data_IF_879359797568
#
_entry.id   IF_879359797568
#
_cell.length_a   1.000
_cell.length_b   1.000
_cell.length_c   1.000
_cell.angle_alpha   90.00
_cell.angle_beta   90.00
_cell.angle_gamma   90.00
#
_symmetry.space_group_name_H-M   'P 1'
#
loop_
_entity.id
_entity.type
_entity.pdbx_description
1 polymer ?
#
# COMPACT_ATOMS: atom_id res chain seq x y z
N UNK A 1 -20.45 13.10 -1.55
CA UNK A 1 -21.44 13.00 -2.47
C UNK A 1 -22.77 12.45 -1.46
N UNK A 2 -24.04 12.57 -1.68
CA UNK A 2 -25.43 11.67 -1.07
C UNK A 2 -25.90 11.19 -1.51
N UNK A 3 -26.23 9.61 -0.99
CA UNK A 3 -26.75 8.36 -1.27
C UNK A 3 -28.30 8.50 -1.02
N UNK A 4 -29.07 7.69 -1.57
CA UNK A 4 -30.52 7.29 -1.77
C UNK A 4 -31.02 6.93 -0.12
N UNK A 5 -29.82 6.56 0.94
CA UNK A 5 -30.26 6.14 2.01
C UNK A 5 -29.88 7.28 3.04
N UNK A 6 -29.33 8.36 2.21
CA UNK A 6 -28.89 9.72 3.17
C UNK A 6 -27.75 9.71 3.39
N UNK A 7 -27.30 8.18 2.98
CA UNK A 7 -25.56 8.44 3.43
C UNK A 7 -24.96 9.32 2.59
N UNK A 8 -23.94 10.42 3.55
CA UNK A 8 -23.00 11.54 3.21
C UNK A 8 -21.74 11.18 3.14
N UNK A 9 -20.87 11.08 1.78
CA UNK A 9 -19.70 10.83 1.79
C UNK A 9 -18.47 11.65 0.95
N UNK A 10 -17.65 11.69 1.91
CA UNK A 10 -16.37 12.71 1.15
C UNK A 10 -15.03 11.70 1.11
N UNK A 11 -14.89 11.50 -0.30
CA UNK A 11 -14.13 11.47 -1.03
C UNK A 11 -12.99 11.43 -2.24
N UNK A 12 -11.75 10.85 -2.47
CA UNK A 12 -11.24 11.53 -3.32
C UNK A 12 -11.42 10.89 -4.56
N UNK A 13 -11.79 11.50 -5.95
CA UNK A 13 -11.71 11.35 -7.17
C UNK A 13 -11.59 9.73 -7.81
N UNK A 14 -10.53 9.26 -7.47
CA UNK A 14 -9.95 7.98 -7.64
C UNK A 14 -10.45 6.99 -7.20
N UNK A 15 -10.87 7.15 -5.94
CA UNK A 15 -11.69 6.16 -4.72
C UNK A 15 -12.59 5.37 -5.51
N UNK A 16 -12.20 3.83 -5.66
CA UNK A 16 -13.18 2.98 -6.11
C UNK A 16 -14.18 2.55 -5.37
N UNK A 17 -15.35 2.60 -6.00
CA UNK A 17 -16.58 1.60 -5.41
C UNK A 17 -17.15 0.43 -6.27
N UNK A 18 -17.70 -0.12 -5.67
CA UNK A 18 -18.31 -1.63 -6.60
C UNK A 18 -19.50 -0.73 -6.57
N UNK A 19 -19.79 -1.26 -8.60
CA UNK A 19 -20.99 -0.76 -8.99
C UNK A 19 -21.23 -1.75 -10.35
N UNK A 20 -22.41 -2.44 -10.27
CA UNK A 20 -22.66 -3.15 -11.58
C UNK A 20 -21.77 -4.38 -11.71
N UNK A 21 -20.41 -5.00 -10.12
CA UNK A 21 -20.12 -6.06 -10.84
C UNK A 21 -18.52 -5.52 -11.01
N UNK A 22 -18.43 -4.33 -11.19
CA UNK A 22 -16.92 -3.93 -11.35
C UNK A 22 -16.94 -2.86 -10.30
N UNK A 23 -15.24 -2.80 -9.96
CA UNK A 23 -14.77 -1.64 -9.66
C UNK A 23 -14.65 0.10 -10.52
N UNK A 24 -15.15 0.55 -9.68
CA UNK A 24 -15.29 2.13 -10.74
C UNK A 24 -14.72 3.36 -9.61
N UNK A 25 -14.05 4.15 -10.60
CA UNK A 25 -13.69 5.44 -9.93
C UNK A 25 -14.72 5.97 -9.25
N UNK A 26 -14.99 7.09 -8.16
CA UNK A 26 -15.75 7.44 -7.81
C UNK A 26 -16.26 8.72 -9.16
N UNK A 27 -14.91 9.39 -9.69
CA UNK A 27 -15.61 10.23 -10.38
C UNK A 27 -16.04 9.89 -11.98
N UNK A 28 -16.13 8.70 -12.33
CA UNK A 28 -16.51 7.82 -12.88
C UNK A 28 -17.98 7.68 -13.15
N UNK A 29 -18.10 7.54 -11.93
CA UNK A 29 -19.73 7.63 -11.81
C UNK A 29 -20.74 8.93 -11.53
N UNK A 30 -21.72 8.56 -11.36
CA UNK A 30 -22.77 10.13 -12.33
C UNK A 30 -23.88 9.92 -10.71
N UNK A 31 -24.52 10.89 -11.34
CA UNK A 31 -26.13 10.71 -10.22
C UNK A 31 -26.77 9.54 -10.94
N UNK A 32 -27.35 8.73 -10.30
CA UNK A 32 -28.14 7.66 -10.91
C UNK A 32 -27.22 6.20 -10.91
N UNK A 33 -25.84 6.31 -10.78
CA UNK A 33 -25.67 5.48 -10.74
C UNK A 33 -25.57 4.55 -9.18
N UNK A 34 -25.20 3.38 -9.69
CA UNK A 34 -25.66 2.37 -7.83
C UNK A 34 -24.35 1.96 -7.31
N UNK A 35 -24.70 1.96 -6.03
CA UNK A 35 -23.27 1.16 -5.56
C UNK A 35 -23.75 -0.23 -4.18
N UNK A 36 -22.97 -1.24 -4.41
CA UNK A 36 -23.42 -2.20 -3.50
C UNK A 36 -22.84 -2.47 -1.74
N UNK A 37 -23.73 -2.54 -1.17
CA UNK A 37 -23.56 -2.55 0.05
C UNK A 37 -23.87 -3.97 0.48
N UNK A 38 -23.45 -4.14 2.36
CA UNK A 38 -22.68 -5.17 3.15
C UNK A 38 -23.72 -6.02 2.49
N UNK A 39 -24.88 -6.02 2.63
CA UNK A 39 -26.08 -7.03 2.66
C UNK A 39 -26.09 -7.75 1.00
N UNK A 40 -25.53 -6.72 0.35
CA UNK A 40 -25.31 -6.83 -1.26
C UNK A 40 -26.90 -6.51 -1.87
N UNK A 41 -27.78 -5.24 -1.10
CA UNK A 41 -28.17 -4.33 -1.29
C UNK A 41 -28.30 -3.37 -1.78
N UNK A 42 -28.56 -2.32 -3.10
CA UNK A 42 -28.04 -0.97 -4.16
C UNK A 42 -28.74 0.09 -3.11
N UNK A 43 -27.66 0.77 -2.91
CA UNK A 43 -28.31 1.99 -3.30
C UNK A 43 -27.93 3.16 -4.53
N UNK A 44 -28.55 4.15 -4.30
CA UNK A 44 -28.35 5.30 -5.45
C UNK A 44 -27.32 6.03 -5.25
N UNK A 45 -26.47 7.02 -6.46
CA UNK A 45 -25.75 8.59 -6.33
C UNK A 45 -26.79 9.39 -6.05
N UNK A 46 -27.84 9.94 -5.07
CA UNK A 46 -28.22 10.90 -5.51
C UNK A 46 -28.05 12.52 -5.97
N UNK A 47 -27.02 12.77 -5.52
CA UNK A 47 -26.16 13.88 -5.43
C UNK A 47 -24.45 14.17 -5.31
N UNK A 48 -23.66 14.58 -6.54
CA UNK A 48 -22.61 14.19 -6.62
C UNK A 48 -21.82 15.96 -6.49
N UNK A 49 -21.08 16.82 -5.38
CA UNK A 49 -20.26 17.54 -5.85
C UNK A 49 -18.80 17.53 -5.72
N UNK A 50 -18.05 17.70 -6.48
CA UNK A 50 -16.65 17.83 -6.65
C UNK A 50 -16.11 19.12 -5.95
N UNK A 51 -15.51 19.22 -5.01
CA UNK A 51 -15.29 20.59 -4.55
C UNK A 51 -13.38 20.07 -4.46
N UNK A 52 -12.78 21.13 -5.14
CA UNK A 52 -11.05 21.20 -5.28
C UNK A 52 -10.73 21.90 -4.05
N UNK A 53 -10.42 21.18 -2.66
CA UNK A 53 -9.78 21.43 -1.73
C UNK A 53 -8.74 20.37 -1.24
N UNK A 54 -8.05 20.79 -0.59
CA UNK A 54 -6.86 19.79 -0.15
C UNK A 54 -7.46 19.72 1.63
N UNK A 55 -8.31 18.22 1.40
CA UNK A 55 -8.64 17.81 2.77
C UNK A 55 -7.77 17.10 3.62
N UNK A 56 -7.32 16.57 4.49
CA UNK A 56 -6.29 15.06 4.98
C UNK A 56 -8.06 14.11 5.10
N UNK A 57 -7.42 13.60 4.54
CA UNK A 57 -8.22 12.02 4.19
C UNK A 57 -7.14 10.60 4.65
N UNK A 58 -8.09 9.71 5.50
CA UNK A 58 -7.27 8.91 5.84
C UNK A 58 -8.16 7.76 5.38
N UNK A 59 -6.96 6.73 4.77
CA UNK A 59 -6.72 5.33 4.32
C UNK A 59 -6.81 4.27 5.10
N UNK A 60 -7.20 3.51 4.90
CA UNK A 60 -7.33 2.51 5.79
C UNK A 60 -6.83 0.98 4.48
N UNK A 61 -5.65 0.72 5.42
CA UNK A 61 -4.96 -0.39 4.60
C UNK A 61 -5.28 -2.00 5.25
N UNK A 62 -5.79 -2.70 4.32
CA UNK A 62 -6.25 -3.94 4.85
C UNK A 62 -5.34 -4.80 4.09
N UNK A 63 -4.96 -5.86 5.33
CA UNK A 63 -4.20 -7.80 4.67
C UNK A 63 -5.10 -8.24 3.40
N UNK A 64 -4.23 -8.21 2.09
CA UNK A 64 -4.65 -9.10 0.86
C UNK A 64 -6.25 -8.35 0.31
N UNK A 65 -7.43 -7.99 0.44
CA UNK A 65 -8.07 -7.86 -0.08
C UNK A 65 -8.83 -6.42 0.18
N UNK A 66 -8.22 -5.50 -0.45
CA UNK A 66 -8.28 -3.96 -0.47
C UNK A 66 -9.45 -3.12 -0.49
N UNK A 67 -10.16 -4.16 0.43
CA UNK A 67 -11.59 -4.16 -0.23
C UNK A 67 -12.32 -3.81 1.33
N UNK A 68 -13.24 -2.59 1.61
CA UNK A 68 -13.89 -2.29 2.96
C UNK A 68 -15.18 -1.97 2.93
N UNK A 69 -15.88 -2.27 3.69
CA UNK A 69 -17.10 -1.59 4.29
C UNK A 69 -16.64 -0.04 4.89
N UNK A 70 -17.29 0.79 4.39
CA UNK A 70 -17.46 2.32 4.56
C UNK A 70 -18.89 3.01 5.55
N UNK A 71 -19.03 3.46 6.12
CA UNK A 71 -20.38 4.04 6.79
C UNK A 71 -21.34 2.89 7.37
N UNK A 72 -21.94 3.30 8.40
CA UNK A 72 -22.27 2.24 8.94
C UNK A 72 -23.86 1.62 8.44
N UNK A 73 -24.24 1.75 7.11
CA UNK A 73 -24.84 0.79 6.13
C UNK A 73 -24.00 -0.02 5.86
N UNK A 74 -22.71 0.43 5.53
CA UNK A 74 -21.61 -0.47 4.55
C UNK A 74 -21.28 -0.23 3.51
N UNK A 75 -21.09 0.50 2.64
CA UNK A 75 -21.08 0.63 1.61
C UNK A 75 -19.50 0.24 1.00
N UNK A 76 -19.47 -0.74 0.06
CA UNK A 76 -18.67 -1.65 -0.03
C UNK A 76 -16.93 -0.62 -1.09
N UNK A 77 -16.33 0.24 -0.89
CA UNK A 77 -15.03 0.47 -1.47
C UNK A 77 -13.69 0.08 -1.59
N UNK A 78 -12.73 0.17 -2.58
CA UNK A 78 -11.46 -0.47 -2.93
C UNK A 78 -10.30 0.84 -2.66
N UNK A 79 -9.25 0.41 -1.82
CA UNK A 79 -8.37 0.95 -1.91
C UNK A 79 -7.40 0.90 -3.23
N UNK A 80 -7.46 -0.01 -3.77
CA UNK A 80 -6.19 -0.28 -4.35
C UNK A 80 -6.27 0.05 -5.86
N UNK A 81 -5.71 0.62 -6.78
CA UNK A 81 -6.24 1.33 -7.69
C UNK A 81 -4.72 1.62 -8.66
N UNK A 82 -3.52 2.44 -7.92
CA UNK A 82 -2.23 2.36 -8.41
C UNK A 82 -1.06 1.42 -7.84
N UNK A 83 -0.73 0.59 -9.02
CA UNK A 83 0.38 -0.03 -9.08
C UNK A 83 1.68 0.88 -8.73
N UNK A 84 1.92 1.43 -6.84
CA UNK A 84 2.66 2.32 -6.56
C UNK A 84 3.95 1.59 -6.72
N UNK A 85 4.14 -0.08 -6.74
CA UNK A 85 5.25 -0.10 -7.48
C UNK A 85 5.37 -1.02 -8.52
N UNK A 86 6.59 -0.75 -9.82
CA UNK A 86 5.87 -1.34 -10.65
C UNK A 86 7.54 -2.74 -10.78
N UNK A 87 7.19 -3.56 -11.80
CA UNK A 87 8.36 -4.80 -11.60
C UNK A 87 9.14 -4.41 -12.84
N UNK A 88 9.85 -5.26 -13.67
CA UNK A 88 10.79 -5.52 -14.80
C UNK A 88 11.31 -6.37 -14.31
N UNK A 89 11.11 -7.17 -15.17
CA UNK A 89 12.15 -8.75 -15.55
C UNK A 89 13.06 -8.29 -15.92
N UNK A 90 14.39 -8.42 -15.62
CA UNK A 90 15.97 -7.67 -16.28
C UNK A 90 16.54 -9.20 -16.54
N UNK A 91 16.44 -10.10 -15.75
CA UNK A 91 17.15 -11.47 -16.09
C UNK A 91 19.17 -11.78 -16.61
N UNK A 92 19.41 -10.30 -15.29
CA UNK A 92 20.42 -10.05 -15.83
C UNK A 92 21.50 -11.37 -14.77
N UNK A 93 22.76 -11.55 -14.44
CA UNK A 93 23.74 -12.04 -14.17
C UNK A 93 23.58 -12.15 -12.22
N UNK A 94 23.19 -10.69 -12.08
CA UNK A 94 23.25 -10.20 -10.78
C UNK A 94 21.79 -9.96 -9.97
N UNK A 95 21.00 -10.04 -10.54
CA UNK A 95 19.41 -10.12 -10.51
C UNK A 95 18.53 -10.58 -11.36
N UNK A 96 17.20 -10.61 -10.29
CA UNK A 96 16.11 -11.53 -11.55
C UNK A 96 15.29 -10.01 -11.94
N UNK A 97 15.11 -9.29 -11.10
CA UNK A 97 14.17 -7.94 -11.33
C UNK A 97 14.53 -7.18 -10.87
N UNK A 98 13.90 -5.95 -11.35
CA UNK A 98 14.06 -4.32 -10.69
C UNK A 98 12.41 -3.87 -10.46
N UNK A 99 12.34 -3.86 -9.27
CA UNK A 99 11.29 -3.16 -8.15
C UNK A 99 11.64 -1.67 -8.13
N UNK A 100 10.35 -0.81 -9.12
CA UNK A 100 10.63 0.84 -8.85
C UNK A 100 9.22 1.03 -8.03
N UNK A 101 10.02 2.30 -7.12
CA UNK A 101 8.88 2.98 -5.59
C UNK A 101 9.29 4.13 -6.02
N UNK A 102 8.16 5.07 -5.93
CA UNK A 102 8.70 6.41 -6.07
C UNK A 102 8.37 7.24 -4.61
N UNK A 103 9.26 8.11 -4.10
CA UNK A 103 9.40 9.39 -2.78
C UNK A 103 8.32 9.83 -3.06
N UNK A 104 7.32 10.23 -4.45
CA UNK A 104 6.78 11.20 -4.16
C UNK A 104 5.35 10.19 -3.44
N UNK A 105 5.22 9.06 -4.08
CA UNK A 105 3.95 8.01 -3.21
C UNK A 105 4.74 7.78 -1.51
N UNK A 106 5.86 7.31 -1.10
CA UNK A 106 6.24 6.78 -0.28
C UNK A 106 7.58 7.59 0.16
N UNK A 107 7.28 8.98 0.96
CA UNK A 107 8.67 9.81 0.68
C UNK A 107 9.57 9.44 2.08
N UNK A 108 8.74 8.98 3.00
CA UNK A 108 9.72 8.52 4.27
C UNK A 108 10.07 7.22 4.13
N UNK A 109 9.69 5.82 3.84
CA UNK A 109 10.06 4.56 3.46
C UNK A 109 10.97 4.90 2.77
N UNK A 110 10.72 5.53 1.10
CA UNK A 110 11.77 5.61 0.45
C UNK A 110 13.44 6.62 0.84
N UNK A 111 12.96 7.16 1.49
CA UNK A 111 14.29 7.85 1.91
C UNK A 111 15.17 7.06 3.12
N UNK A 112 14.24 5.85 4.19
CA UNK A 112 15.19 5.42 4.77
C UNK A 112 15.58 4.32 4.18
N UNK A 113 15.18 3.82 2.93
CA UNK A 113 16.05 2.45 2.30
C UNK A 113 17.30 3.33 1.63
N UNK A 114 16.93 4.55 0.59
CA UNK A 114 18.14 5.45 0.26
C UNK A 114 18.88 5.31 1.32
N UNK A 115 19.14 5.75 2.91
CA UNK A 115 19.65 6.09 3.44
C UNK A 115 20.62 5.32 3.65
N UNK A 116 19.85 3.89 4.05
CA UNK A 116 20.37 2.84 4.79
C UNK A 116 21.42 1.89 3.07
N UNK A 117 20.93 2.14 2.58
CA UNK A 117 22.05 1.59 0.79
C UNK A 117 23.24 2.46 1.06
N UNK A 118 23.13 3.77 1.23
CA UNK A 118 23.88 4.69 1.63
C UNK A 118 24.99 4.34 2.90
N UNK A 119 24.34 3.85 4.01
CA UNK A 119 24.94 3.45 4.97
C UNK A 119 25.71 1.94 4.65
N UNK A 120 25.80 1.13 3.71
CA UNK A 120 25.93 -0.21 3.23
C UNK A 120 25.60 -1.49 3.24
N UNK A 121 23.98 -1.00 3.45
CA UNK A 121 23.11 -1.82 3.71
C UNK A 121 22.50 -2.85 1.94
N UNK A 122 22.30 -3.76 2.18
CA UNK A 122 22.15 -4.62 0.75
C UNK A 122 21.15 -3.51 -0.02
N UNK A 123 21.52 -3.26 -1.47
CA UNK A 123 20.62 -2.84 -2.61
C UNK A 123 19.97 -3.91 -3.73
N UNK A 124 20.47 -5.33 -3.35
CA UNK A 124 20.22 -6.35 -4.10
C UNK A 124 19.64 -7.31 -2.94
N UNK A 125 18.50 -7.79 -2.77
CA UNK A 125 17.59 -8.49 -1.95
C UNK A 125 17.24 -9.86 -2.21
N UNK A 126 16.91 -11.12 -1.60
CA UNK A 126 16.72 -11.75 -2.10
C UNK A 126 15.29 -12.48 -1.20
N UNK A 127 14.16 -12.64 -2.16
CA UNK A 127 13.03 -13.07 -1.75
C UNK A 127 12.68 -14.43 -0.48
N UNK A 128 12.20 -14.41 0.61
CA UNK A 128 12.25 -15.19 1.61
C UNK A 128 11.14 -15.31 2.61
N UNK A 129 10.24 -15.26 2.04
CA UNK A 129 8.94 -14.63 2.73
C UNK A 129 8.32 -15.86 4.11
N UNK A 130 9.57 -17.13 4.29
CA UNK A 130 9.39 -18.18 5.42
C UNK A 130 10.31 -17.18 6.45
N UNK A 131 11.05 -16.59 5.99
CA UNK A 131 11.89 -15.99 7.32
C UNK A 131 11.23 -14.40 7.71
N UNK A 132 10.14 -13.93 7.20
CA UNK A 132 9.73 -12.79 7.65
C UNK A 132 9.42 -12.20 9.01
N UNK A 133 8.85 -13.76 9.73
CA UNK A 133 8.68 -13.56 11.34
C UNK A 133 9.35 -13.62 11.97
N UNK A 134 10.69 -14.60 12.08
CA UNK A 134 12.22 -14.38 12.28
C UNK A 134 12.85 -12.89 12.49
N UNK A 135 12.79 -12.89 11.12
CA UNK A 135 13.85 -11.44 10.60
C UNK A 135 13.05 -10.53 11.71
N UNK A 136 11.81 -9.74 11.26
CA UNK A 136 11.12 -8.68 12.26
C UNK A 136 11.53 -9.09 13.40
N UNK A 137 11.38 -10.28 14.12
CA UNK A 137 11.73 -10.62 15.82
C UNK A 137 13.25 -9.97 16.02
N UNK A 138 13.99 -10.57 14.88
CA UNK A 138 15.52 -9.63 14.96
C UNK A 138 15.60 -8.39 15.05
N UNK A 139 15.21 -8.05 14.28
CA UNK A 139 15.71 -6.38 13.66
C UNK A 139 14.75 -5.45 14.97
N UNK A 140 13.48 -6.01 15.05
CA UNK A 140 13.16 -4.59 16.16
C UNK A 140 13.43 -5.31 17.66
N UNK A 141 14.37 -6.21 17.75
CA UNK A 141 14.81 -6.60 19.25
C UNK A 141 15.46 -4.94 20.09
N UNK A 142 14.89 -4.83 21.04
CA UNK A 142 15.43 -3.78 21.58
C UNK A 142 15.01 -2.18 21.07
N UNK A 143 14.18 -2.16 20.07
CA UNK A 143 13.51 -1.08 19.66
C UNK A 143 12.44 -0.91 20.23
N UNK A 144 12.01 -0.04 21.41
CA UNK A 144 10.95 0.20 21.71
C UNK A 144 9.39 0.63 20.70
N UNK A 145 8.51 0.28 20.72
CA UNK A 145 7.68 0.88 20.23
C UNK A 145 7.76 2.75 20.07
N UNK A 146 6.61 3.28 19.82
CA UNK A 146 6.51 4.74 19.95
C UNK A 146 5.23 5.11 19.04
N UNK A 147 4.50 5.42 20.22
CA UNK A 147 3.30 6.31 19.56
C UNK A 147 2.66 7.03 18.54
N UNK A 148 2.22 6.15 17.31
CA UNK A 148 1.99 6.91 15.91
C UNK A 148 3.09 6.62 14.76
N UNK A 149 3.53 5.94 15.41
CA UNK A 149 4.92 5.66 14.13
C UNK A 149 5.11 3.98 13.89
N UNK A 150 5.22 4.02 12.77
CA UNK A 150 5.72 2.14 12.94
C UNK A 150 7.49 1.89 13.00
N UNK A 151 8.07 0.86 13.18
CA UNK A 151 9.29 0.48 12.77
C UNK A 151 8.94 -0.01 11.26
N UNK A 152 9.97 0.84 10.24
CA UNK A 152 10.60 0.49 9.40
C UNK A 152 11.61 -0.45 9.44
N UNK A 153 11.52 -0.90 8.45
CA UNK A 153 12.98 -2.23 8.68
C UNK A 153 13.52 -2.03 6.43
N UNK A 154 15.03 -1.72 6.72
CA UNK A 154 15.79 -2.01 5.72
C UNK A 154 17.11 -2.80 5.97
N UNK A 155 17.51 -4.00 5.10
CA UNK A 155 16.13 -5.04 4.32
C UNK A 155 15.08 -5.69 4.95
N UNK A 156 14.08 -5.46 4.02
CA UNK A 156 12.70 -5.71 4.78
C UNK A 156 12.91 -7.15 5.17
N UNK A 157 12.15 -7.02 6.29
CA UNK A 157 11.59 -8.68 6.84
C UNK A 157 11.50 -9.57 6.01
N UNK A 158 10.43 -9.42 5.01
CA UNK A 158 10.48 -10.29 3.60
C UNK A 158 12.11 -11.03 2.71
N UNK A 159 13.16 -10.67 3.05
CA UNK A 159 13.86 -10.92 2.62
C UNK A 159 15.17 -11.49 2.93
N UNK A 160 15.62 -12.35 2.80
CA UNK A 160 16.71 -13.23 3.36
C UNK A 160 17.99 -12.32 3.59
N UNK A 161 18.22 -11.20 3.30
CA UNK A 161 18.90 -10.09 3.94
C UNK A 161 18.60 -8.93 5.06
N UNK A 162 17.36 -9.47 5.09
CA UNK A 162 16.29 -8.40 6.72
C UNK A 162 17.14 -9.28 7.78
N UNK A 163 16.36 -9.40 8.71
CA UNK A 163 16.29 -9.34 10.32
C UNK A 163 17.60 -8.72 10.71
N UNK A 164 18.91 -9.59 11.45
CA UNK A 164 19.34 -8.82 12.20
C UNK A 164 20.45 -7.98 11.70
N UNK A 165 20.55 -7.05 12.00
CA UNK A 165 21.45 -5.42 11.30
C UNK A 165 20.42 -4.97 10.39
N UNK A 166 19.72 -5.23 10.12
CA UNK A 166 18.36 -4.00 9.60
C UNK A 166 18.77 -2.92 9.95
N UNK A 167 18.75 -1.82 8.92
CA UNK A 167 18.58 -0.52 9.70
C UNK A 167 17.20 0.07 10.21
N UNK A 168 16.20 0.51 11.35
CA UNK A 168 15.21 0.55 11.92
C UNK A 168 14.65 2.04 12.10
N UNK A 169 14.10 3.03 11.17
CA UNK A 169 13.56 3.61 11.28
C UNK A 169 12.43 4.30 11.73
N UNK A 170 11.57 5.27 12.71
CA UNK A 170 10.52 5.30 12.75
C UNK A 170 9.87 6.33 12.16
N UNK A 171 8.97 5.75 11.23
CA UNK A 171 8.11 6.65 10.16
C UNK A 171 6.76 6.65 10.13
N UNK A 172 5.88 7.76 9.34
CA UNK A 172 4.58 7.35 9.22
C UNK A 172 3.80 6.12 8.85
N UNK A 173 3.02 5.84 9.63
CA UNK A 173 2.57 4.51 9.69
C UNK A 173 1.61 4.47 8.02
N UNK A 174 1.09 5.18 7.55
CA UNK A 174 0.61 5.16 5.84
C UNK A 174 1.06 4.95 5.19
N UNK A 175 2.51 5.73 5.39
CA UNK A 175 3.63 5.76 3.99
C UNK A 175 4.30 4.10 4.35
N UNK A 176 4.75 3.73 5.52
CA UNK A 176 5.26 2.02 5.66
C UNK A 176 4.59 1.01 4.84
N UNK A 177 3.29 0.94 5.67
CA UNK A 177 2.31 -0.21 5.15
C UNK A 177 2.59 -0.22 3.65
N UNK A 178 1.64 1.48 3.25
CA UNK A 178 1.59 1.26 1.90
C UNK A 178 2.60 1.36 1.04
N UNK A 179 3.83 1.68 1.27
CA UNK A 179 5.17 0.72 0.58
C UNK A 179 5.06 -0.54 0.87
N UNK A 180 5.18 -0.95 2.19
CA UNK A 180 5.01 -2.54 2.52
C UNK A 180 4.10 -3.21 1.29
N UNK A 181 2.96 -2.84 1.68
CA UNK A 181 1.75 -3.61 0.73
C UNK A 181 2.07 -3.47 -0.99
N UNK A 182 2.60 -2.02 -1.38
CA UNK A 182 2.94 -1.54 -2.88
C UNK A 182 3.86 -3.22 -3.27
N UNK A 183 5.33 -3.05 -2.49
CA UNK A 183 6.21 -3.86 -2.90
C UNK A 183 5.67 -5.65 -2.72
N UNK A 184 5.32 -5.54 -1.84
CA UNK A 184 4.71 -7.24 -1.53
C UNK A 184 3.78 -7.84 -2.42
N UNK A 185 2.75 -6.78 -2.94
CA UNK A 185 2.07 -7.04 -4.46
C UNK A 185 3.08 -6.83 -5.46
N UNK A 186 3.82 -5.86 -5.88
CA UNK A 186 4.32 -6.50 -7.10
C UNK A 186 5.11 -7.43 -6.99
N UNK A 187 5.93 -7.78 -6.07
CA UNK A 187 6.59 -9.15 -5.88
C UNK A 187 5.83 -10.56 -6.02
N UNK A 188 4.55 -10.59 -5.43
CA UNK A 188 3.36 -11.50 -5.20
C UNK A 188 3.51 -12.81 -6.11
N UNK A 189 4.09 -12.73 -7.33
CA UNK A 189 4.06 -13.38 -8.25
C UNK A 189 5.20 -14.60 -8.48
N UNK A 190 6.28 -14.00 -7.40
CA UNK A 190 7.61 -14.27 -7.79
C UNK A 190 8.25 -15.54 -6.80
N UNK A 191 8.71 -16.46 -7.22
CA UNK A 191 8.94 -17.19 -5.82
C UNK A 191 9.81 -16.61 -4.82
N UNK A 192 10.13 -17.33 -3.94
CA UNK A 192 11.26 -17.27 -3.11
C UNK A 192 12.72 -18.20 -4.20
N UNK A 193 13.40 -17.01 -3.47
CA UNK A 193 15.01 -17.24 -3.56
C UNK A 193 15.22 -16.24 -4.94
N UNK A 194 14.22 -15.31 -5.54
CA UNK A 194 14.02 -14.16 -6.77
C UNK A 194 14.87 -13.52 -5.86
N UNK A 195 16.00 -12.77 -6.73
CA UNK A 195 16.93 -11.82 -6.53
C UNK A 195 16.25 -10.56 -7.03
N UNK A 196 16.02 -9.46 -6.25
CA UNK A 196 14.76 -8.25 -6.19
C UNK A 196 16.48 -7.07 -6.01
N UNK A 197 16.43 -6.03 -7.22
CA UNK A 197 16.80 -4.88 -6.96
C UNK A 197 15.88 -3.68 -6.90
N UNK A 198 16.08 -2.70 -6.09
CA UNK A 198 14.80 -1.76 -5.16
C UNK A 198 15.65 -0.41 -5.53
N UNK A 199 14.48 -0.14 -6.98
CA UNK A 199 15.02 0.97 -7.79
C UNK A 199 14.27 2.29 -6.76
N UNK A 200 14.46 3.25 -6.62
CA UNK A 200 14.06 4.50 -5.77
C UNK A 200 14.12 5.49 -6.95
N UNK A 201 12.86 6.04 -7.29
CA UNK A 201 12.81 7.10 -8.24
C UNK A 201 12.61 8.63 -7.65
N UNK A 202 12.44 9.59 -7.69
CA UNK A 202 11.80 10.84 -7.34
C UNK A 202 12.68 11.44 -6.28
#
# INVERSE_FOLDING_TARGET
>A
MELSNGTTLEVTPEHRFFSNGEWVPIEELNVNDTLQLKDNSIVVIDNKIIFPTFVEVYNLEIEDNENYYVTEEGVLVHNGYKKKASVKVVDEATHDVEVTISKSDYPETCAHIEDAINNGHDQLVTIDRKMAASNRAESLSGVPTKSGFDRDEWPMAMFSEGGKGADVRYINPSDNRGAGSAIGNALKEFPDSTIVKIIIID
#
